data_IF_547548111541
#
_entry.id   IF_547548111541
#
_cell.length_a   1.000
_cell.length_b   1.000
_cell.length_c   1.000
_cell.angle_alpha   90.00
_cell.angle_beta   90.00
_cell.angle_gamma   90.00
#
_symmetry.space_group_name_H-M   'P 1'
#
loop_
_entity.id
_entity.type
_entity.pdbx_description
1 polymer ?
#
# COMPACT_ATOMS: atom_id res chain seq x y z
N UNK A 1 5.04 -0.49 -6.75
CA UNK A 1 4.25 -1.04 -7.75
C UNK A 1 4.61 -1.30 -9.47
N UNK A 2 5.68 -0.02 -9.83
CA UNK A 2 6.04 -0.69 -11.35
C UNK A 2 6.46 -2.00 -11.42
N UNK A 3 7.36 -2.70 -10.58
CA UNK A 3 8.31 -4.02 -10.76
C UNK A 3 6.69 -4.92 -10.99
N UNK A 4 5.33 -4.66 -9.81
CA UNK A 4 4.33 -5.46 -10.25
C UNK A 4 3.82 -5.06 -11.61
N UNK A 5 4.18 -4.23 -11.63
CA UNK A 5 2.63 -4.14 -13.33
C UNK A 5 4.04 -4.80 -14.67
N UNK A 6 5.23 -4.43 -14.27
CA UNK A 6 5.64 -5.52 -15.17
C UNK A 6 5.84 -6.75 -15.40
N UNK A 7 5.72 -7.59 -13.91
CA UNK A 7 5.47 -8.67 -13.65
C UNK A 7 4.01 -9.44 -14.28
N UNK A 8 3.45 -8.40 -14.24
CA UNK A 8 1.80 -8.48 -15.34
C UNK A 8 2.16 -8.60 -16.36
N UNK A 9 3.39 -7.93 -17.35
CA UNK A 9 3.34 -7.76 -18.48
C UNK A 9 2.91 -6.16 -18.84
N UNK A 10 2.85 -5.43 -18.25
CA UNK A 10 2.17 -4.45 -18.44
C UNK A 10 2.84 -3.20 -19.16
N UNK A 11 2.99 -3.02 -20.44
CA UNK A 11 4.38 -2.17 -20.84
C UNK A 11 3.73 -0.73 -20.63
N UNK A 12 5.21 -0.29 -19.65
CA UNK A 12 5.02 1.20 -18.91
C UNK A 12 5.55 1.99 -19.93
N UNK A 13 4.71 3.46 -20.04
CA UNK A 13 5.68 4.25 -21.15
C UNK A 13 6.25 5.14 -20.51
N UNK A 14 7.32 5.93 -20.95
CA UNK A 14 8.05 6.80 -20.58
C UNK A 14 7.46 8.22 -20.64
N UNK A 15 6.31 8.55 -21.15
CA UNK A 15 5.72 9.64 -21.93
C UNK A 15 4.52 9.15 -21.24
N UNK A 16 3.39 10.43 -21.30
CA UNK A 16 1.64 10.42 -21.32
C UNK A 16 1.43 10.74 -22.62
N UNK A 17 0.66 9.44 -22.92
CA UNK A 17 0.12 9.08 -24.42
C UNK A 17 -1.50 9.46 -23.81
N UNK A 18 -2.10 10.16 -24.35
CA UNK A 18 -3.46 10.49 -24.46
C UNK A 18 -4.32 9.10 -25.08
N UNK A 19 -3.43 8.20 -25.64
CA UNK A 19 -4.18 7.29 -25.52
C UNK A 19 -4.31 5.97 -25.05
N UNK A 20 -3.09 6.38 -23.97
CA UNK A 20 -3.37 5.07 -23.20
C UNK A 20 -3.63 5.46 -21.72
N UNK A 21 -4.67 4.53 -20.79
CA UNK A 21 -4.52 4.93 -19.30
C UNK A 21 -3.17 5.08 -19.02
N UNK A 22 -3.52 6.38 -17.95
CA UNK A 22 -2.03 6.68 -16.75
C UNK A 22 -2.83 6.62 -15.61
N UNK A 23 -2.13 6.13 -14.35
CA UNK A 23 -2.28 5.71 -13.16
C UNK A 23 -1.43 6.50 -12.62
N UNK A 24 -1.99 7.22 -11.72
CA UNK A 24 -0.78 7.97 -10.46
C UNK A 24 -1.03 7.83 -9.27
N UNK A 25 -0.27 7.57 -8.55
CA UNK A 25 -0.21 7.33 -7.25
C UNK A 25 -0.21 8.47 -6.38
N UNK A 26 -1.37 9.30 -5.70
CA UNK A 26 -0.78 10.52 -4.82
C UNK A 26 -0.79 10.55 -3.55
N UNK A 27 -0.67 9.15 -2.93
CA UNK A 27 -0.13 9.03 -1.31
C UNK A 27 -0.75 7.58 -0.95
N UNK A 28 0.95 7.09 -0.01
CA UNK A 28 0.84 6.26 0.68
C UNK A 28 1.06 6.74 1.66
N UNK A 29 0.38 6.26 2.89
CA UNK A 29 0.52 5.97 3.96
C UNK A 29 0.68 4.95 4.90
N UNK A 30 1.34 4.81 6.10
CA UNK A 30 1.22 3.94 6.94
C UNK A 30 1.14 4.70 8.80
N UNK A 31 -0.41 4.32 9.08
CA UNK A 31 -0.52 5.03 10.47
C UNK A 31 -0.45 3.63 11.63
N UNK A 32 0.01 4.37 12.87
CA UNK A 32 0.37 3.07 13.81
C UNK A 32 -1.27 3.34 14.90
N UNK A 33 -1.85 2.50 15.43
CA UNK A 33 -3.03 2.46 15.77
C UNK A 33 -2.60 1.59 17.54
N UNK A 34 -3.05 2.00 18.72
CA UNK A 34 -2.77 0.91 19.78
C UNK A 34 -3.73 0.35 19.81
N UNK A 35 -3.58 -1.42 19.45
CA UNK A 35 -4.63 -2.24 19.86
C UNK A 35 -5.08 -3.04 20.94
N UNK A 36 -4.15 -3.26 21.35
CA UNK A 36 -3.78 -3.73 23.19
C UNK A 36 -2.73 -3.45 24.21
N UNK A 37 -3.21 -3.50 24.96
CA UNK A 37 -2.50 -3.27 26.27
C UNK A 37 -2.28 -4.29 27.02
N UNK A 38 -0.61 -4.21 27.85
CA UNK A 38 -0.65 -5.29 28.99
C UNK A 38 -1.75 -4.97 29.97
N UNK A 39 -1.46 -6.01 31.29
CA UNK A 39 -1.99 -5.30 32.01
C UNK A 39 -1.24 -3.79 33.11
N UNK A 40 0.06 -4.13 33.30
CA UNK A 40 0.83 -3.03 33.61
C UNK A 40 0.34 -1.83 32.73
N UNK A 41 -0.29 -1.60 31.86
CA UNK A 41 -0.25 -0.18 31.18
C UNK A 41 0.42 -0.17 29.63
N UNK A 42 1.17 -1.30 29.51
CA UNK A 42 2.51 -1.01 28.24
C UNK A 42 1.96 -1.30 27.03
N UNK A 43 2.26 -1.12 25.75
CA UNK A 43 1.64 -1.50 24.69
C UNK A 43 1.51 -3.10 24.36
N UNK A 44 0.91 -4.02 24.03
CA UNK A 44 1.23 -5.28 23.59
C UNK A 44 1.12 -5.40 22.35
N UNK A 45 0.12 -4.31 21.52
CA UNK A 45 0.09 -4.67 20.12
C UNK A 45 -0.44 -3.51 19.42
N UNK A 46 0.22 -3.13 18.03
CA UNK A 46 -0.02 -2.15 17.30
C UNK A 46 -1.12 -2.48 16.20
N UNK A 47 -2.08 -2.13 15.71
CA UNK A 47 -2.34 -2.24 14.66
C UNK A 47 -1.66 -1.12 13.12
N UNK A 48 -0.98 -1.50 12.19
CA UNK A 48 -0.59 -0.95 11.31
C UNK A 48 -1.92 -0.76 10.29
N UNK A 49 -1.72 0.46 9.87
CA UNK A 49 -2.71 0.82 8.72
C UNK A 49 -2.45 1.68 7.10
N UNK A 50 -1.46 0.87 6.58
CA UNK A 50 -1.66 1.27 4.94
C UNK A 50 -2.45 2.03 4.64
N UNK A 51 -2.45 3.01 3.87
CA UNK A 51 -3.69 3.62 3.24
C UNK A 51 -3.20 4.00 2.02
N UNK A 52 -3.75 3.91 0.83
CA UNK A 52 -3.40 4.15 -0.56
C UNK A 52 -4.32 4.90 -0.84
N UNK A 53 -3.86 5.89 -1.93
CA UNK A 53 -4.72 6.75 -2.66
C UNK A 53 -4.21 6.98 -4.00
N UNK A 54 -5.03 6.68 -5.23
CA UNK A 54 -4.70 6.94 -6.43
C UNK A 54 -5.41 7.19 -7.19
N UNK A 55 -5.05 7.97 -8.76
CA UNK A 55 -6.23 8.25 -9.60
C UNK A 55 -5.85 7.50 -11.26
N UNK A 56 -6.85 7.60 -11.79
CA UNK A 56 -6.89 6.57 -13.13
C UNK A 56 -7.73 7.62 -14.12
N UNK A 57 -6.77 7.90 -15.17
CA UNK A 57 -7.14 8.81 -15.97
C UNK A 57 -7.32 7.85 -17.34
N UNK A 58 -8.03 7.00 -18.08
CA UNK A 58 -8.96 6.24 -18.99
C UNK A 58 -8.67 7.32 -20.62
N UNK A 59 -8.34 6.93 -21.08
CA UNK A 59 -9.02 7.38 -22.54
C UNK A 59 -10.23 8.00 -22.73
N UNK A 60 -10.40 9.73 -23.17
CA UNK A 60 -11.94 9.98 -22.73
C UNK A 60 -12.66 10.00 -22.07
N UNK A 61 -12.43 9.55 -20.56
CA UNK A 61 -12.55 9.48 -19.69
C UNK A 61 -12.50 10.75 -18.62
N UNK A 62 -13.31 11.11 -17.58
CA UNK A 62 -12.68 11.96 -16.44
C UNK A 62 -12.02 11.15 -15.50
N UNK A 63 -11.53 12.00 -14.50
CA UNK A 63 -10.33 11.03 -13.94
C UNK A 63 -11.01 10.49 -12.47
N UNK A 64 -10.33 9.13 -12.78
CA UNK A 64 -11.17 8.21 -11.13
C UNK A 64 -10.51 8.18 -10.00
N UNK A 65 -11.17 8.50 -8.79
CA UNK A 65 -10.26 8.41 -7.58
C UNK A 65 -10.48 7.30 -6.92
N UNK A 66 -9.43 6.74 -6.00
CA UNK A 66 -9.60 5.17 -5.57
C UNK A 66 -8.77 5.58 -4.59
N UNK A 67 -9.25 4.77 -3.42
CA UNK A 67 -8.63 4.75 -1.94
C UNK A 67 -9.56 3.25 -1.16
N UNK A 68 -7.94 2.59 -0.24
CA UNK A 68 -8.18 1.68 0.10
C UNK A 68 -7.37 1.65 1.30
N UNK A 69 -7.70 0.52 2.62
CA UNK A 69 -6.83 0.61 3.31
C UNK A 69 -6.69 -0.93 3.49
N UNK A 70 -4.78 -1.35 3.62
CA UNK A 70 -4.49 -2.76 4.23
C UNK A 70 -4.23 -2.76 5.85
N UNK A 71 -4.88 -3.66 6.32
CA UNK A 71 -4.05 -3.44 7.83
C UNK A 71 -3.07 -4.94 8.34
N UNK A 72 -2.49 -4.76 9.07
CA UNK A 72 -1.58 -5.85 10.16
C UNK A 72 -1.48 -5.19 11.42
N UNK A 73 -1.55 -6.49 11.91
CA UNK A 73 -1.18 -6.24 13.68
C UNK A 73 0.30 -6.41 13.50
N UNK A 74 1.08 -5.73 14.61
CA UNK A 74 2.33 -5.94 15.16
C UNK A 74 2.63 -6.15 16.98
N UNK A 75 2.93 -7.19 16.96
CA UNK A 75 3.38 -6.87 18.82
C UNK A 75 4.69 -5.80 19.05
N UNK A 76 4.73 -5.06 20.13
CA UNK A 76 5.58 -4.10 20.62
C UNK A 76 6.72 -5.40 21.67
N UNK A 77 7.52 -4.93 21.26
CA UNK A 77 8.50 -5.83 22.51
C UNK A 77 9.79 -5.00 22.92
N UNK A 78 9.49 -3.69 23.74
CA UNK A 78 10.70 -2.41 23.85
C UNK A 78 12.29 -3.41 24.42
N UNK A 79 12.49 -4.24 24.97
CA UNK A 79 13.76 -5.06 25.04
C UNK A 79 14.15 -5.56 23.78
N UNK A 80 13.91 -5.34 22.22
CA UNK A 80 14.22 -6.24 20.86
C UNK A 80 13.92 -4.71 20.29
N UNK A 81 13.74 -3.22 20.20
CA UNK A 81 13.53 -2.33 19.77
C UNK A 81 14.57 -2.60 18.43
N UNK A 82 15.75 -2.71 18.00
CA UNK A 82 16.01 -3.15 16.80
C UNK A 82 15.60 -3.76 15.70
N UNK A 83 15.81 -5.34 16.52
CA UNK A 83 14.84 -6.13 15.59
C UNK A 83 13.31 -5.65 15.57
N UNK A 84 12.76 -4.94 16.15
CA UNK A 84 11.16 -4.42 16.14
C UNK A 84 11.14 -3.60 14.90
N UNK A 85 11.80 -3.13 14.56
CA UNK A 85 12.16 -1.72 13.57
C UNK A 85 12.67 -2.61 12.37
N UNK A 86 13.31 -3.71 12.50
CA UNK A 86 13.75 -4.27 11.28
C UNK A 86 12.51 -5.06 10.55
N UNK A 87 11.69 -5.48 11.71
CA UNK A 87 10.23 -6.46 11.28
C UNK A 87 9.37 -5.10 10.67
N UNK A 88 9.19 -3.97 11.49
CA UNK A 88 8.31 -3.25 10.65
C UNK A 88 8.57 -2.60 9.24
N UNK A 89 9.96 -2.33 8.95
CA UNK A 89 10.21 -2.43 7.46
C UNK A 89 9.99 -3.80 6.30
N UNK A 90 10.18 -5.09 7.07
CA UNK A 90 9.70 -5.93 5.98
C UNK A 90 8.19 -5.85 6.29
N UNK A 91 7.56 -5.83 7.31
CA UNK A 91 5.57 -5.40 6.89
C UNK A 91 5.85 -4.45 6.02
N UNK A 92 6.00 -3.52 6.05
CA UNK A 92 5.89 -2.21 5.07
C UNK A 92 6.05 -2.63 3.62
N UNK A 93 7.33 -3.15 3.34
CA UNK A 93 7.72 -3.55 2.16
C UNK A 93 6.27 -4.71 1.48
N UNK A 94 5.71 -5.75 2.77
CA UNK A 94 4.81 -6.52 2.60
C UNK A 94 3.70 -5.94 2.03
N UNK A 95 3.02 -5.42 3.01
CA UNK A 95 2.50 -4.13 2.47
C UNK A 95 2.56 -2.88 1.22
N UNK A 96 3.15 -2.71 0.75
CA UNK A 96 3.49 -2.21 -0.49
C UNK A 96 3.42 -3.35 -1.80
N UNK A 97 3.97 -4.34 -1.39
CA UNK A 97 3.61 -5.85 -2.36
C UNK A 97 2.17 -5.84 -2.42
N UNK A 98 1.27 -6.14 -1.26
CA UNK A 98 0.44 -6.58 -1.38
C UNK A 98 -0.73 -5.40 -2.21
N UNK A 99 -0.41 -3.88 -1.79
CA UNK A 99 -1.61 -2.73 -2.54
C UNK A 99 -0.52 -2.59 -3.80
N UNK A 100 0.33 -3.12 -4.06
CA UNK A 100 0.41 -2.73 -5.87
C UNK A 100 -0.39 -4.19 -6.32
N UNK A 101 -0.31 -5.17 -6.14
CA UNK A 101 -1.23 -5.90 -6.31
C UNK A 101 -2.51 -6.03 -6.62
N UNK A 102 -3.55 -5.35 -5.89
CA UNK A 102 -4.66 -4.69 -5.22
C UNK A 102 -4.90 -3.99 -6.33
N UNK A 103 -4.17 -2.90 -6.51
CA UNK A 103 -4.04 -2.15 -7.40
C UNK A 103 -4.44 -2.66 -9.19
N UNK A 104 -3.32 -3.65 -9.41
CA UNK A 104 -3.19 -4.17 -10.62
C UNK A 104 -4.50 -5.37 -10.81
N UNK A 105 -5.25 -5.84 -9.70
CA UNK A 105 -6.38 -6.74 -9.55
C UNK A 105 -7.15 -5.64 -10.20
N UNK A 106 -7.47 -4.36 -9.67
CA UNK A 106 -8.49 -3.77 -9.68
C UNK A 106 -8.27 -3.09 -11.07
N UNK A 107 -7.66 -2.79 -11.87
CA UNK A 107 -6.83 -2.26 -13.23
C UNK A 107 -7.80 -3.63 -14.74
N UNK A 108 -7.63 -4.41 -13.94
CA UNK A 108 -8.00 -6.07 -14.67
C UNK A 108 -9.55 -6.29 -14.98
N UNK A 109 -10.43 -5.54 -13.25
CA UNK A 109 -11.60 -5.64 -13.46
C UNK A 109 -12.25 -4.24 -13.92
N UNK A 110 -11.58 -2.97 -15.07
CA UNK A 110 -12.41 -1.87 -15.31
C UNK A 110 -12.11 -2.11 -16.63
N UNK A 111 -11.73 -3.11 -17.60
CA UNK A 111 -11.39 -3.38 -18.11
C UNK A 111 -11.94 -4.95 -18.46
#
# INVERSE_FOLDING_TARGET
LSEQLESNKVKLLAELDPQAPALMLQQDSLERRTLSLFPNGQVAEYELIYRVSYQLLLPGQDIQEFQFELTRDYQDDPNLALAKAKELDLLLQELRNQAASRIIRQLNRIH
#
